data_IF_020724624467
#
_entry.id   IF_020724624467
#
_cell.length_a   1.000
_cell.length_b   1.000
_cell.length_c   1.000
_cell.angle_alpha   90.00
_cell.angle_beta   90.00
_cell.angle_gamma   90.00
#
_symmetry.space_group_name_H-M   'P 1'
#
loop_
_entity.id
_entity.type
_entity.pdbx_description
1 polymer ?
#
# COMPACT_ATOMS: atom_id res chain seq x y z
N UNK A 1 -23.03 18.89 19.89
CA UNK A 1 -22.24 19.38 18.57
C UNK A 1 -21.83 18.25 17.89
N UNK A 2 -22.19 17.38 17.44
CA UNK A 2 -22.47 15.89 16.56
C UNK A 2 -21.09 16.45 15.46
N UNK A 3 -19.91 15.58 15.57
CA UNK A 3 -19.04 15.60 14.30
C UNK A 3 -19.93 15.02 12.51
N UNK A 4 -20.19 15.97 12.48
CA UNK A 4 -20.67 15.93 10.65
C UNK A 4 -19.46 15.53 10.20
N UNK A 5 -18.68 14.45 10.13
CA UNK A 5 -17.51 13.76 9.23
C UNK A 5 -18.63 13.39 7.93
N UNK A 6 -18.49 14.84 7.05
CA UNK A 6 -19.00 14.88 5.68
C UNK A 6 -17.97 14.16 4.63
N UNK A 7 -18.04 13.05 4.72
CA UNK A 7 -17.30 12.54 3.31
C UNK A 7 -17.34 12.72 2.00
N UNK A 8 -16.40 13.69 1.75
CA UNK A 8 -15.81 13.79 0.95
C UNK A 8 -15.77 13.00 -0.06
N UNK A 9 -17.10 11.82 -1.01
CA UNK A 9 -16.61 11.28 -1.58
C UNK A 9 -15.60 11.72 -2.76
N UNK A 10 -14.41 11.20 -3.16
CA UNK A 10 -13.71 11.87 -3.95
C UNK A 10 -14.43 10.69 -5.11
N UNK A 11 -14.69 11.20 -6.11
CA UNK A 11 -15.21 10.69 -7.45
C UNK A 11 -13.97 9.67 -7.48
N UNK A 12 -14.80 7.95 -7.83
CA UNK A 12 -13.50 7.18 -8.58
C UNK A 12 -11.81 7.51 -8.30
N UNK A 13 -11.84 7.09 -6.76
CA UNK A 13 -9.96 6.80 -6.57
C UNK A 13 -9.94 5.37 -7.05
N UNK A 14 -9.07 5.20 -7.89
CA UNK A 14 -8.57 3.80 -8.21
C UNK A 14 -7.91 3.28 -7.07
N UNK A 15 -8.05 2.80 -6.42
CA UNK A 15 -7.48 2.05 -5.11
C UNK A 15 -6.71 1.24 -5.86
N UNK A 16 -5.50 1.52 -5.34
CA UNK A 16 -3.91 0.48 -6.01
C UNK A 16 -4.59 -1.02 -5.55
N UNK A 17 -4.76 -1.93 -6.46
CA UNK A 17 -5.27 -3.25 -6.41
C UNK A 17 -3.79 -4.10 -5.75
N UNK A 18 -3.47 -4.52 -4.86
CA UNK A 18 -2.15 -5.97 -5.11
C UNK A 18 -2.71 -7.11 -4.62
N UNK A 19 -1.93 -8.38 -5.23
CA UNK A 19 -2.09 -9.40 -4.82
C UNK A 19 -0.91 -10.01 -3.88
N UNK A 20 -1.31 -10.05 -3.21
CA UNK A 20 -0.61 -11.28 -1.61
C UNK A 20 -0.55 -12.60 -2.13
N UNK A 21 0.27 -13.06 -2.62
CA UNK A 21 0.54 -14.75 -3.07
C UNK A 21 1.22 -15.53 -1.33
N UNK A 22 0.68 -15.87 -1.07
CA UNK A 22 1.20 -17.19 0.32
C UNK A 22 1.04 -18.45 -0.34
N UNK A 23 2.63 -18.83 -1.01
CA UNK A 23 2.94 -20.19 -1.67
C UNK A 23 4.27 -21.02 -0.60
N UNK A 24 4.36 -21.70 -1.45
CA UNK A 24 5.58 -22.33 -0.72
C UNK A 24 7.56 -21.78 -0.96
N UNK A 25 7.86 -21.87 -0.15
CA UNK A 25 9.72 -21.68 -0.14
C UNK A 25 9.93 -21.88 -1.31
N UNK A 26 10.98 -21.77 -1.52
CA UNK A 26 11.23 -22.11 -3.10
C UNK A 26 12.29 -23.73 -3.17
N UNK A 27 12.36 -24.13 -2.05
CA UNK A 27 13.28 -25.58 -2.12
C UNK A 27 11.90 -26.24 -1.62
N UNK A 28 10.84 -25.87 -0.76
CA UNK A 28 9.86 -27.16 -0.90
C UNK A 28 9.06 -26.88 -2.33
N UNK A 29 8.34 -25.99 -2.90
CA UNK A 29 7.87 -26.03 -4.30
C UNK A 29 9.06 -26.69 -5.29
N UNK A 30 10.42 -26.96 -4.92
CA UNK A 30 11.23 -27.55 -5.92
C UNK A 30 10.96 -29.31 -5.42
N UNK A 31 10.42 -29.34 -4.25
CA UNK A 31 10.58 -30.18 -3.73
C UNK A 31 9.23 -31.10 -4.24
N UNK A 32 8.12 -30.28 -4.05
CA UNK A 32 6.68 -30.29 -4.80
C UNK A 32 7.28 -31.22 -6.31
N UNK A 33 7.49 -30.01 -6.84
CA UNK A 33 7.62 -30.53 -8.46
C UNK A 33 8.40 -31.83 -8.78
N UNK A 34 9.51 -32.20 -7.76
CA UNK A 34 10.23 -33.54 -8.13
C UNK A 34 8.88 -34.65 -7.42
N UNK A 35 8.01 -34.70 -7.41
CA UNK A 35 6.94 -35.36 -6.90
C UNK A 35 6.91 -35.78 -5.42
N UNK A 36 8.01 -35.11 -4.76
CA UNK A 36 7.82 -35.45 -3.29
C UNK A 36 6.63 -35.04 -2.66
N UNK A 37 6.37 -35.65 -1.67
CA UNK A 37 4.95 -35.49 -0.44
C UNK A 37 5.91 -34.18 0.39
N UNK A 38 4.94 -33.24 0.12
CA UNK A 38 4.88 -32.04 1.06
C UNK A 38 3.64 -32.22 1.77
N UNK A 39 3.80 -32.17 2.91
CA UNK A 39 2.79 -32.43 4.31
C UNK A 39 2.51 -30.52 4.89
N UNK A 40 1.04 -30.99 5.49
CA UNK A 40 0.73 -29.98 5.77
C UNK A 40 2.08 -28.67 6.55
N UNK A 41 1.22 -27.31 5.76
CA UNK A 41 1.90 -26.11 6.36
C UNK A 41 2.32 -25.63 7.61
N UNK A 42 3.76 -25.33 8.48
CA UNK A 42 4.05 -24.64 8.71
C UNK A 42 3.77 -23.28 8.56
N UNK A 43 3.83 -21.99 8.88
CA UNK A 43 3.37 -20.62 8.45
C UNK A 43 5.02 -20.15 8.12
N UNK A 44 5.63 -20.38 8.82
CA UNK A 44 7.88 -20.72 8.80
C UNK A 44 8.63 -21.41 7.07
N UNK A 45 7.37 -22.34 6.46
CA UNK A 45 7.90 -22.82 5.49
C UNK A 45 7.06 -22.08 4.33
N UNK A 46 6.45 -21.00 4.46
CA UNK A 46 5.57 -20.26 3.16
C UNK A 46 6.48 -19.62 2.71
N UNK A 47 6.52 -18.45 1.25
CA UNK A 47 6.47 -17.19 0.87
C UNK A 47 5.79 -16.69 0.83
N UNK A 48 6.04 -15.42 1.15
CA UNK A 48 5.26 -14.40 0.83
C UNK A 48 5.41 -13.21 -0.27
N UNK A 49 4.56 -13.25 -1.40
CA UNK A 49 5.45 -12.01 -2.25
C UNK A 49 3.84 -11.40 -2.78
N UNK A 50 4.36 -9.85 -2.90
CA UNK A 50 3.03 -8.67 -3.20
C UNK A 50 3.43 -8.67 -4.78
N UNK A 51 2.39 -8.41 -5.24
CA UNK A 51 2.18 -8.44 -6.70
C UNK A 51 1.60 -7.30 -7.10
N UNK A 52 2.07 -6.20 -7.63
CA UNK A 52 1.35 -5.09 -8.45
C UNK A 52 0.97 -5.79 -9.69
N UNK A 53 -0.25 -6.00 -10.26
CA UNK A 53 -0.86 -6.42 -11.04
C UNK A 53 -0.28 -5.54 -12.28
N UNK A 54 -0.17 -5.32 -13.78
CA UNK A 54 0.00 -4.58 -14.51
C UNK A 54 -0.97 -3.97 -15.15
N UNK A 55 -0.77 -2.21 -15.15
CA UNK A 55 -2.11 -1.01 -15.53
C UNK A 55 -2.55 -0.53 -14.15
N UNK A 56 -2.43 -1.08 -13.03
CA UNK A 56 -3.00 -0.95 -11.79
C UNK A 56 -2.79 0.27 -11.40
N UNK A 57 -1.86 1.34 -12.13
CA UNK A 57 -1.95 2.86 -12.13
C UNK A 57 -1.36 3.17 -10.69
N UNK A 58 -0.93 2.66 -9.52
CA UNK A 58 -0.30 3.17 -8.33
C UNK A 58 0.06 4.05 -8.51
N UNK A 59 -0.11 5.00 -7.20
CA UNK A 59 0.10 6.90 -7.39
C UNK A 59 -0.13 6.84 -5.93
N UNK A 60 0.60 7.91 -5.30
CA UNK A 60 0.13 8.38 -4.09
C UNK A 60 1.62 9.17 -3.48
N UNK A 61 1.42 9.49 -2.70
CA UNK A 61 2.48 10.70 -2.28
C UNK A 61 4.11 10.54 -1.59
N UNK A 62 4.54 11.14 -1.45
CA UNK A 62 6.38 11.05 -0.72
C UNK A 62 6.74 11.83 -0.24
N UNK A 63 6.94 12.31 0.77
CA UNK A 63 7.66 13.39 1.78
C UNK A 63 8.76 13.87 0.61
N UNK A 64 8.77 14.96 0.91
CA UNK A 64 9.65 15.97 -0.22
C UNK A 64 10.99 16.17 0.55
N UNK A 65 12.60 15.34 0.24
CA UNK A 65 13.41 15.69 0.82
C UNK A 65 14.58 16.69 0.69
N UNK A 66 14.14 17.35 0.09
CA UNK A 66 14.42 19.12 0.19
C UNK A 66 13.89 20.25 0.82
N UNK A 67 14.88 20.83 0.85
CA UNK A 67 14.59 22.08 1.59
C UNK A 67 13.54 22.71 0.99
N UNK A 68 12.09 23.51 1.99
CA UNK A 68 11.62 24.10 1.57
C UNK A 68 11.49 25.93 1.89
N UNK A 69 11.60 26.98 1.30
CA UNK A 69 11.49 28.25 1.18
C UNK A 69 10.71 28.63 0.35
N UNK A 70 9.83 29.43 1.63
CA UNK A 70 8.77 30.89 1.00
C UNK A 70 9.65 32.22 1.53
N UNK A 71 9.25 32.98 0.35
CA UNK A 71 9.48 34.23 0.97
C UNK A 71 10.88 34.89 1.22
N UNK A 72 11.91 33.54 1.28
CA UNK A 72 13.32 33.76 2.05
C UNK A 72 13.43 33.20 3.20
N UNK A 73 12.24 32.81 3.85
CA UNK A 73 11.99 32.35 5.38
C UNK A 73 11.99 30.78 5.21
N UNK A 74 13.08 30.04 6.03
CA UNK A 74 12.92 28.53 5.71
C UNK A 74 11.64 27.59 6.11
N UNK A 75 10.36 27.26 5.63
CA UNK A 75 9.72 26.66 5.63
C UNK A 75 9.03 25.19 5.88
N UNK A 76 10.98 24.59 6.34
CA UNK A 76 10.58 23.11 6.79
C UNK A 76 10.23 23.48 8.27
N UNK A 77 9.75 22.70 8.60
CA UNK A 77 9.58 22.46 10.46
C UNK A 77 10.51 20.93 10.48
N UNK A 78 11.66 21.38 11.67
CA UNK A 78 12.49 19.52 12.18
C UNK A 78 11.20 19.00 12.12
N UNK A 79 10.74 17.85 11.97
CA UNK A 79 9.78 16.85 12.61
C UNK A 79 10.33 16.30 13.21
N UNK A 80 11.30 16.55 14.25
CA UNK A 80 11.97 15.78 15.50
C UNK A 80 11.67 17.16 16.95
N UNK A 81 11.16 18.34 16.41
CA UNK A 81 10.94 19.55 17.38
C UNK A 81 9.54 19.98 17.13
N UNK A 82 8.45 19.71 16.06
CA UNK A 82 7.54 20.23 15.68
C UNK A 82 6.95 19.89 14.55
N UNK A 83 5.84 18.95 14.28
CA UNK A 83 4.83 18.16 13.62
C UNK A 83 3.32 19.33 12.91
N UNK A 84 3.24 21.26 13.51
CA UNK A 84 2.82 21.67 13.43
C UNK A 84 3.05 22.60 11.64
N UNK A 85 2.09 22.45 11.13
CA UNK A 85 1.93 23.25 9.75
C UNK A 85 2.09 25.31 10.26
N UNK A 86 3.58 25.81 9.14
CA UNK A 86 2.64 26.61 9.67
C UNK A 86 1.44 27.51 9.41
N UNK A 87 0.93 28.29 10.15
CA UNK A 87 -0.40 28.70 10.19
C UNK A 87 -0.93 28.85 9.64
N UNK A 88 -1.62 28.82 8.96
CA UNK A 88 -2.49 29.32 7.30
C UNK A 88 -2.05 28.39 6.33
N UNK A 89 -1.14 27.76 6.41
CA UNK A 89 -0.77 26.85 5.62
C UNK A 89 -1.18 25.22 5.65
N UNK A 90 -2.09 24.95 6.42
CA UNK A 90 -3.35 23.60 6.42
C UNK A 90 -3.87 23.69 5.10
N UNK A 91 -3.43 22.01 4.25
CA UNK A 91 -3.57 22.05 3.09
C UNK A 91 -3.84 22.75 2.05
N UNK A 92 -2.50 23.51 1.83
CA UNK A 92 -2.22 24.42 0.74
C UNK A 92 -1.52 23.66 -0.10
N UNK A 93 -1.95 23.84 -1.76
CA UNK A 93 -0.61 23.77 -2.59
C UNK A 93 -0.07 24.12 -2.71
N UNK A 94 1.79 24.10 -2.55
CA UNK A 94 2.81 24.80 -3.28
C UNK A 94 3.64 24.49 -3.94
N UNK A 95 4.26 25.43 -4.43
CA UNK A 95 5.24 24.68 -6.07
C UNK A 95 6.79 25.78 -5.20
N UNK A 96 7.58 24.23 -4.99
CA UNK A 96 8.83 24.09 -4.19
C UNK A 96 9.58 23.81 -5.33
N UNK A 97 11.27 24.05 -5.63
CA UNK A 97 11.90 23.72 -6.48
C UNK A 97 11.28 23.11 -7.87
N UNK A 98 9.91 23.43 -8.25
CA UNK A 98 9.49 23.19 -9.47
C UNK A 98 8.67 22.59 -9.46
N UNK A 99 8.11 21.96 -8.25
CA UNK A 99 7.20 20.30 -8.03
C UNK A 99 6.14 20.77 -7.01
N UNK A 100 5.10 20.90 -7.57
CA UNK A 100 3.56 20.75 -6.55
C UNK A 100 3.51 20.27 -5.48
N UNK A 101 3.82 20.86 -4.24
CA UNK A 101 3.64 19.83 -3.18
C UNK A 101 2.27 20.34 -2.76
N UNK A 102 1.66 19.19 -1.25
CA UNK A 102 0.64 19.29 -0.35
C UNK A 102 1.66 18.91 0.79
N UNK A 103 0.88 20.02 1.73
CA UNK A 103 1.26 19.79 3.51
C UNK A 103 -0.02 18.64 3.61
N UNK A 104 0.63 17.89 4.37
CA UNK A 104 -0.14 16.61 4.79
C UNK A 104 0.14 16.95 6.84
N UNK A 105 -0.41 16.92 7.46
CA UNK A 105 -0.43 17.25 9.04
C UNK A 105 0.03 15.64 9.44
N UNK A 106 1.21 16.01 10.13
CA UNK A 106 1.92 14.81 10.78
C UNK A 106 3.15 14.25 9.63
N UNK A 107 3.21 14.44 8.35
CA UNK A 107 3.88 14.49 7.65
C UNK A 107 4.63 15.34 6.98
N UNK A 108 4.22 16.74 6.45
CA UNK A 108 5.04 17.79 5.95
C UNK A 108 4.29 17.70 5.12
N UNK A 109 5.23 18.97 3.58
CA UNK A 109 5.41 18.90 2.26
C UNK A 109 5.65 17.38 1.51
N UNK A 110 4.90 17.39 1.23
CA UNK A 110 4.74 15.95 0.36
C UNK A 110 4.52 16.18 -1.04
N UNK A 111 5.04 15.06 -2.38
CA UNK A 111 4.86 15.59 -3.78
C UNK A 111 4.37 14.25 -4.31
N UNK A 112 3.13 14.21 -5.43
CA UNK A 112 2.70 13.36 -5.70
C UNK A 112 3.93 12.00 -6.50
N UNK A 113 3.43 10.98 -6.12
CA UNK A 113 4.66 9.48 -6.37
C UNK A 113 3.64 8.58 -7.79
N UNK A 114 4.61 8.86 -8.76
CA UNK A 114 3.95 7.99 -9.93
C UNK A 114 5.33 6.88 -10.09
N UNK A 115 4.67 5.72 -9.58
CA UNK A 115 4.90 4.47 -9.48
C UNK A 115 4.56 3.41 -8.22
N UNK A 116 4.60 2.38 -7.97
CA UNK A 116 4.66 1.05 -7.28
C UNK A 116 5.49 1.15 -5.99
N UNK A 117 4.05 1.50 -5.07
CA UNK A 117 4.94 1.30 -3.36
C UNK A 117 5.39 0.36 -3.19
N UNK A 118 5.18 -0.84 -3.60
CA UNK A 118 5.25 -2.08 -3.06
C UNK A 118 6.43 -2.44 -3.86
N UNK A 119 6.97 -1.96 -4.92
CA UNK A 119 8.40 -2.03 -4.94
C UNK A 119 9.37 -1.37 -4.82
N UNK A 120 8.85 -0.33 -3.88
CA UNK A 120 9.80 0.70 -3.42
C UNK A 120 10.18 0.77 -1.84
N UNK A 121 9.85 0.43 -1.23
CA UNK A 121 9.95 0.11 0.37
C UNK A 121 9.48 -1.44 0.74
N UNK A 122 10.24 -1.75 1.64
CA UNK A 122 9.71 -3.01 2.60
C UNK A 122 8.17 -3.19 3.06
N UNK A 123 7.64 -3.99 3.19
CA UNK A 123 6.00 -4.13 3.47
C UNK A 123 5.63 -4.94 4.58
N UNK A 124 4.66 -4.53 5.44
CA UNK A 124 4.41 -5.54 6.26
C UNK A 124 3.09 -6.32 6.18
N UNK A 125 3.37 -7.65 6.54
CA UNK A 125 2.33 -8.24 6.30
C UNK A 125 0.96 -7.71 6.90
N UNK A 126 -0.29 -8.91 6.61
CA UNK A 126 -1.41 -8.82 7.18
C UNK A 126 -1.57 -9.19 8.34
N UNK A 127 -1.65 -8.91 8.87
CA UNK A 127 -2.16 -8.93 10.80
C UNK A 127 -2.90 -10.80 10.33
N UNK A 128 -2.14 -11.18 11.08
CA UNK A 128 -2.69 -12.93 10.75
C UNK A 128 -2.45 -13.52 9.98
N UNK A 129 -1.83 -13.28 9.03
CA UNK A 129 -1.14 -13.93 7.36
C UNK A 129 -1.18 -15.43 7.87
N UNK A 130 -0.48 -15.80 9.13
CA UNK A 130 -0.02 -17.12 8.94
C UNK A 130 -1.10 -18.04 9.34
N UNK A 131 -2.16 -17.39 9.37
CA UNK A 131 -3.64 -18.23 10.02
C UNK A 131 -4.45 -18.81 8.02
N UNK A 132 -3.91 -17.97 7.16
CA UNK A 132 -4.22 -18.09 6.18
C UNK A 132 -3.82 -18.79 5.11
N UNK A 133 -4.38 -20.01 4.22
CA UNK A 133 -3.55 -20.80 3.37
C UNK A 133 -3.16 -20.48 2.39
N UNK A 134 -2.26 -21.13 1.77
CA UNK A 134 -1.32 -21.34 0.28
C UNK A 134 -2.64 -20.66 -0.54
N UNK A 135 -2.65 -19.51 -1.29
CA UNK A 135 -3.16 -18.40 -1.95
C UNK A 135 -3.11 -17.66 -2.70
N UNK A 136 -4.01 -16.87 -3.27
CA UNK A 136 -3.51 -15.69 -3.78
C UNK A 136 -4.54 -14.83 -3.15
N UNK A 137 -4.21 -13.61 -2.67
CA UNK A 137 -5.28 -12.88 -1.97
C UNK A 137 -5.48 -11.14 -2.10
N UNK A 138 -6.63 -10.68 -3.10
CA UNK A 138 -6.63 -9.31 -2.71
C UNK A 138 -6.03 -8.48 -1.24
N UNK A 139 -4.99 -7.73 -1.79
CA UNK A 139 -4.94 -7.01 -0.86
C UNK A 139 -4.67 -5.39 -1.43
N UNK A 140 -5.24 -4.24 -0.17
CA UNK A 140 -5.25 -3.25 -0.24
C UNK A 140 -3.95 -2.50 0.47
N UNK A 141 -3.18 -1.78 0.04
CA UNK A 141 -1.71 -0.97 0.94
C UNK A 141 -2.56 0.44 1.21
N UNK A 142 -1.67 0.71 2.68
CA UNK A 142 -1.73 1.70 3.14
C UNK A 142 -0.20 2.37 3.21
N UNK A 143 0.10 3.04 2.58
CA UNK A 143 1.51 3.73 3.04
C UNK A 143 1.70 4.86 3.15
N UNK A 144 3.44 5.24 3.79
CA UNK A 144 3.53 6.55 4.06
C UNK A 144 4.78 6.29 3.97
N UNK A 145 5.87 7.46 3.22
CA UNK A 145 6.94 7.39 3.18
C UNK A 145 7.83 6.62 2.50
N UNK A 146 8.86 5.69 3.74
CA UNK A 146 9.15 4.55 3.40
C UNK A 146 9.08 2.81 4.26
N UNK A 147 7.32 3.09 4.78
CA UNK A 147 6.60 2.03 5.35
C UNK A 147 5.59 1.92 4.31
N UNK A 148 4.89 0.57 4.02
CA UNK A 148 3.72 -0.03 3.40
C UNK A 148 3.14 -0.79 4.38
N UNK A 149 1.76 -0.83 4.69
CA UNK A 149 1.50 -1.71 5.26
C UNK A 149 0.54 -2.40 4.04
N UNK A 150 -0.24 -3.62 3.99
CA UNK A 150 -1.13 -4.46 3.65
C UNK A 150 -2.23 -5.05 4.37
N UNK A 151 -3.06 -4.81 3.82
CA UNK A 151 -4.35 -5.59 4.53
C UNK A 151 -5.28 -6.29 3.83
N UNK A 152 -5.88 -7.75 3.91
CA UNK A 152 -6.82 -7.95 2.80
C UNK A 152 -7.99 -7.73 2.94
N UNK A 153 -7.93 -6.94 1.48
CA UNK A 153 -9.14 -6.70 0.95
C UNK A 153 -10.34 -7.61 1.10
N UNK A 154 -10.11 -9.11 1.13
CA UNK A 154 -10.82 -10.49 1.04
C UNK A 154 -10.15 -11.32 1.70
N UNK A 155 -11.01 -11.77 2.51
CA UNK A 155 -10.19 -12.86 3.22
C UNK A 155 -10.24 -14.36 2.26
N UNK A 156 -10.75 -14.62 1.50
CA UNK A 156 -10.66 -15.57 0.67
C UNK A 156 -9.97 -15.62 -0.19
N UNK A 157 -9.33 -16.69 -0.86
CA UNK A 157 -8.59 -16.82 -1.89
C UNK A 157 -8.99 -16.36 -3.00
N UNK A 158 -8.44 -15.90 -4.39
CA UNK A 158 -9.10 -15.27 -5.64
C UNK A 158 -9.78 -16.35 -6.03
N UNK A 159 -9.20 -17.69 -5.98
CA UNK A 159 -9.84 -18.85 -6.49
C UNK A 159 -11.09 -19.10 -5.97
N UNK A 160 -11.77 -18.98 -5.16
CA UNK A 160 -12.75 -18.84 -4.04
C UNK A 160 -13.93 -17.55 -4.58
N UNK A 161 -12.98 -16.72 -4.98
CA UNK A 161 -14.07 -15.31 -5.45
C UNK A 161 -14.74 -15.10 -6.54
N UNK A 162 -14.33 -16.38 -7.68
CA UNK A 162 -14.92 -16.61 -9.10
C UNK A 162 -16.52 -17.27 -8.45
N UNK A 163 -17.53 -16.54 -8.86
CA UNK A 163 -18.86 -16.75 -9.28
C UNK A 163 -18.59 -18.49 -10.18
N UNK A 164 -19.99 -19.36 -9.83
CA UNK A 164 -20.17 -20.57 -10.47
C UNK A 164 -20.51 -20.11 -11.90
N UNK A 165 -19.93 -18.88 -12.64
CA UNK A 165 -20.32 -18.62 -13.64
C UNK A 165 -20.35 -19.65 -14.87
N UNK A 166 -19.67 -21.20 -14.91
CA UNK A 166 -20.01 -22.06 -15.53
C UNK A 166 -20.90 -22.92 -15.71
N UNK A 167 -22.10 -22.84 -15.16
CA UNK A 167 -23.42 -23.30 -14.98
C UNK A 167 -24.58 -23.37 -15.53
N UNK A 168 -24.56 -22.00 -16.77
CA UNK A 168 -25.86 -21.67 -17.55
C UNK A 168 -25.76 -21.52 -18.65
N UNK A 169 -24.81 -22.33 -19.42
CA UNK A 169 -24.95 -22.70 -21.04
C UNK A 169 -24.88 -24.36 -20.80
N UNK A 170 -26.55 -24.58 -20.67
CA UNK A 170 -26.94 -25.92 -21.44
C UNK A 170 -28.20 -25.34 -22.10
#
# INVERSE_FOLDING_TARGET
MECDATSHALEGAVVSHHILVIGLDADREAARQRGEAVFPEHPDERSYTLICPDGNGCKGFLRCGEPHWFGGVPIEHDINHDNSVPSGYEHEEREFHGVTHLWREGWGWTVPYEGCIVNYVDWEYPTGVAQYPIGQYDVEDDWIDDSCWVEFANVEPLAAQQPAMAAAAL
#
